data_IF_469092118471
#
_entry.id   IF_469092118471
#
_cell.length_a   1.000
_cell.length_b   1.000
_cell.length_c   1.000
_cell.angle_alpha   90.00
_cell.angle_beta   90.00
_cell.angle_gamma   90.00
#
_symmetry.space_group_name_H-M   'P 1'
#
loop_
_entity.id
_entity.type
_entity.pdbx_description
1 polymer ?
#
# COMPACT_ATOMS: atom_id res chain seq x y z
N UNK A 1 -19.95 9.97 -31.73
CA UNK A 1 -18.91 10.07 -31.07
C UNK A 1 -18.94 10.09 -29.86
N UNK A 2 -18.32 9.06 -29.09
CA UNK A 2 -18.30 8.78 -27.39
C UNK A 2 -18.05 9.71 -27.14
N UNK A 3 -18.29 10.38 -25.61
CA UNK A 3 -17.13 11.13 -24.71
C UNK A 3 -15.86 10.82 -24.63
N UNK A 4 -14.48 11.54 -24.93
CA UNK A 4 -13.59 11.26 -24.23
C UNK A 4 -13.36 10.95 -23.14
N UNK A 5 -12.85 9.80 -22.58
CA UNK A 5 -13.10 9.40 -21.36
C UNK A 5 -11.45 10.05 -20.95
N UNK A 6 -12.42 10.80 -19.56
CA UNK A 6 -11.46 12.26 -18.88
C UNK A 6 -10.37 11.53 -18.29
N UNK A 7 -9.31 11.45 -18.30
CA UNK A 7 -8.20 10.91 -17.52
C UNK A 7 -8.53 11.43 -16.13
N UNK A 8 -8.86 9.92 -15.26
CA UNK A 8 -9.20 10.84 -14.13
C UNK A 8 -7.62 10.71 -13.27
N UNK A 9 -7.19 12.12 -12.90
CA UNK A 9 -5.93 12.73 -12.82
C UNK A 9 -6.21 11.62 -10.81
N UNK A 10 -5.14 10.78 -10.64
CA UNK A 10 -4.86 10.37 -9.38
C UNK A 10 -4.31 11.49 -8.88
N UNK A 11 -4.51 11.92 -7.68
CA UNK A 11 -4.07 12.94 -6.55
C UNK A 11 -2.82 12.17 -6.07
N UNK A 12 -1.45 13.17 -6.17
CA UNK A 12 -0.24 12.61 -5.81
C UNK A 12 -0.49 12.48 -3.79
N UNK A 13 -0.01 12.18 -3.55
CA UNK A 13 0.78 12.23 -1.84
C UNK A 13 1.75 11.59 -2.09
N UNK A 14 2.62 12.28 -0.82
CA UNK A 14 3.45 11.36 -0.35
C UNK A 14 3.35 10.91 1.19
N UNK A 15 3.95 10.11 1.54
CA UNK A 15 4.26 9.16 2.94
C UNK A 15 5.26 9.12 3.20
N UNK A 16 5.54 9.49 3.87
CA UNK A 16 7.02 9.72 5.10
C UNK A 16 7.01 8.69 6.42
N UNK A 17 7.78 7.63 6.13
CA UNK A 17 8.67 6.53 7.15
C UNK A 17 9.31 7.09 8.11
N UNK A 18 9.61 7.48 8.91
CA UNK A 18 10.43 7.86 9.82
C UNK A 18 11.10 6.83 11.24
N UNK A 19 12.01 6.14 11.07
CA UNK A 19 12.73 4.92 11.48
C UNK A 19 12.49 6.18 13.72
N UNK A 20 11.87 5.37 14.38
CA UNK A 20 12.25 5.66 15.33
C UNK A 20 12.57 4.74 16.21
N UNK A 21 13.19 4.88 18.09
CA UNK A 21 13.67 4.39 18.23
C UNK A 21 12.86 3.02 19.20
N UNK A 22 13.12 2.04 20.11
CA UNK A 22 12.74 0.96 20.03
C UNK A 22 11.59 0.27 19.14
N UNK A 23 12.02 -0.16 18.15
CA UNK A 23 11.33 -0.56 16.88
C UNK A 23 10.46 0.07 16.32
N UNK A 24 9.93 1.14 16.14
CA UNK A 24 8.85 2.04 15.62
C UNK A 24 9.43 2.88 14.92
N UNK A 25 7.83 3.70 14.39
CA UNK A 25 7.81 4.53 13.27
C UNK A 25 6.91 5.02 13.23
N UNK A 26 6.98 6.63 12.77
CA UNK A 26 6.18 7.60 12.53
C UNK A 26 5.85 7.73 11.02
N UNK A 27 4.41 7.87 10.74
CA UNK A 27 4.33 8.25 9.46
C UNK A 27 3.75 9.41 9.36
N UNK A 28 4.42 10.30 8.41
CA UNK A 28 3.28 11.44 8.25
C UNK A 28 3.33 11.47 6.15
N UNK A 29 2.17 12.19 6.21
CA UNK A 29 1.56 12.49 5.06
C UNK A 29 1.16 14.00 4.53
N UNK A 30 1.78 14.07 3.45
CA UNK A 30 1.89 15.10 2.33
C UNK A 30 0.80 14.61 1.25
N UNK A 31 -0.20 15.23 1.11
CA UNK A 31 -1.23 15.10 -0.33
C UNK A 31 -1.81 16.64 -0.80
N UNK A 32 -2.06 16.52 -1.67
CA UNK A 32 -2.99 17.79 -2.88
C UNK A 32 -4.18 17.78 -2.02
N UNK A 33 -5.00 16.89 -1.73
CA UNK A 33 -6.67 16.73 -1.41
C UNK A 33 -6.60 16.50 -0.09
N UNK A 34 -7.61 17.00 0.54
CA UNK A 34 -8.25 16.93 2.22
C UNK A 34 -7.76 17.65 3.10
N UNK A 35 -8.05 17.56 3.81
CA UNK A 35 -7.24 18.33 5.37
C UNK A 35 -5.78 17.81 5.78
N UNK A 36 -4.91 18.47 6.05
CA UNK A 36 -3.37 18.54 6.75
C UNK A 36 -3.90 17.27 7.88
N UNK A 37 -2.80 16.20 7.77
CA UNK A 37 -3.04 14.88 8.43
C UNK A 37 -1.85 15.56 9.39
N UNK A 38 -2.06 14.97 10.74
CA UNK A 38 -1.07 14.68 12.28
C UNK A 38 -0.69 12.88 12.06
N UNK A 39 0.91 14.01 12.20
CA UNK A 39 1.79 12.42 12.35
C UNK A 39 1.18 11.33 13.29
N UNK A 40 1.56 10.12 12.78
CA UNK A 40 0.90 8.68 13.22
C UNK A 40 1.58 7.93 13.57
N UNK A 41 2.10 7.30 14.81
CA UNK A 41 2.88 6.26 15.02
C UNK A 41 2.08 5.11 14.61
N UNK A 42 2.64 4.48 13.89
CA UNK A 42 2.12 2.62 13.29
C UNK A 42 1.78 2.24 14.08
N UNK A 43 1.14 0.91 14.08
CA UNK A 43 0.40 0.07 14.90
C UNK A 43 1.93 -1.07 14.77
N UNK A 44 2.15 -1.52 16.12
CA UNK A 44 2.97 -2.53 16.48
C UNK A 44 4.55 -2.90 15.95
N UNK A 45 5.14 -3.42 16.17
CA UNK A 45 6.47 -3.95 15.84
C UNK A 45 6.57 -4.72 14.95
N UNK A 46 7.26 -4.30 13.10
CA UNK A 46 7.54 -5.26 12.46
C UNK A 46 9.15 -4.92 12.70
N UNK A 47 9.88 -6.16 13.34
CA UNK A 47 11.60 -6.15 13.25
C UNK A 47 12.16 -5.77 11.74
N UNK A 48 11.41 -6.06 10.64
CA UNK A 48 12.13 -6.15 9.28
C UNK A 48 11.82 -4.83 8.57
N UNK A 49 10.36 -4.59 8.46
CA UNK A 49 9.45 -4.21 7.84
C UNK A 49 8.03 -2.89 8.84
N UNK A 50 8.19 -1.77 8.36
CA UNK A 50 6.88 -0.85 8.72
C UNK A 50 5.49 -1.98 8.56
N UNK A 51 4.66 -2.48 8.91
CA UNK A 51 3.25 -2.34 8.80
C UNK A 51 2.77 -1.89 7.67
N UNK A 52 2.29 -0.51 8.04
CA UNK A 52 1.68 0.50 6.63
C UNK A 52 3.16 0.16 5.82
N UNK A 53 3.84 0.22 5.66
CA UNK A 53 5.12 0.22 3.98
C UNK A 53 4.91 -0.73 3.57
N UNK A 54 4.27 -1.98 4.35
CA UNK A 54 3.84 -3.29 3.44
C UNK A 54 2.67 -2.83 2.64
N UNK A 55 1.65 -2.40 3.35
CA UNK A 55 0.54 -1.99 3.20
C UNK A 55 0.18 -1.17 1.82
N UNK A 56 1.37 0.23 1.91
CA UNK A 56 1.51 0.87 1.13
C UNK A 56 2.38 0.23 -0.38
N UNK A 57 2.89 -0.63 -0.47
CA UNK A 57 3.82 -0.99 -1.38
C UNK A 57 2.14 -1.78 -2.12
N UNK A 58 1.92 -3.17 -1.59
CA UNK A 58 0.47 -4.14 -2.10
C UNK A 58 0.16 -3.20 -2.89
N UNK A 59 -0.86 -2.04 -2.10
CA UNK A 59 -1.49 -1.08 -2.59
C UNK A 59 -1.56 -0.58 -4.11
N UNK A 60 -0.21 0.08 -4.10
CA UNK A 60 0.67 0.68 -4.73
C UNK A 60 0.54 0.10 -6.42
N UNK A 61 1.47 -1.23 -6.38
CA UNK A 61 2.00 -2.55 -7.01
C UNK A 61 0.69 -3.00 -7.58
N UNK A 62 -0.72 -3.17 -6.83
CA UNK A 62 -1.75 -3.97 -7.09
C UNK A 62 -2.77 -2.70 -7.72
N UNK A 63 -2.66 -1.60 -8.00
CA UNK A 63 -3.16 -0.48 -7.92
C UNK A 63 -4.86 -0.70 -7.55
N UNK A 64 -4.62 -0.58 -6.48
CA UNK A 64 -5.97 -0.87 -5.34
C UNK A 64 -6.47 0.78 -5.02
N UNK A 65 -7.30 1.79 -5.58
CA UNK A 65 -7.68 3.27 -5.56
C UNK A 65 -8.24 2.99 -4.30
N UNK A 66 -9.06 2.46 -3.49
CA UNK A 66 -10.22 1.85 -2.50
C UNK A 66 -9.54 1.21 -1.15
N UNK A 67 -7.74 1.30 -1.47
CA UNK A 67 -7.36 0.74 -0.36
C UNK A 67 -7.34 1.50 0.72
N UNK A 68 -6.31 1.55 1.91
CA UNK A 68 -6.28 2.77 2.61
C UNK A 68 -5.43 4.13 2.18
N UNK A 69 -4.47 3.57 1.43
CA UNK A 69 -3.78 4.80 0.88
C UNK A 69 -4.38 5.17 -0.46
N UNK A 70 -5.36 4.61 -0.94
CA UNK A 70 -6.12 4.94 -2.04
C UNK A 70 -6.82 5.98 -1.60
N UNK A 71 -7.66 5.74 -0.39
CA UNK A 71 -8.61 6.72 0.16
C UNK A 71 -7.53 7.83 0.78
N UNK A 72 -6.36 7.63 0.80
CA UNK A 72 -6.01 8.72 1.83
C UNK A 72 -5.52 10.01 0.08
N UNK A 73 -5.36 9.16 -0.48
CA UNK A 73 -5.02 10.08 -1.65
C UNK A 73 -5.76 10.75 -2.27
N UNK A 74 -6.92 10.14 -2.38
CA UNK A 74 -8.67 10.75 -2.76
C UNK A 74 -8.77 11.68 -1.67
N UNK A 75 -8.22 11.93 -0.23
CA UNK A 75 -8.44 13.30 0.28
C UNK A 75 -9.47 12.84 1.65
N UNK A 76 -9.29 11.30 1.84
CA UNK A 76 -9.86 10.68 2.91
C UNK A 76 -9.05 10.67 4.04
N UNK A 77 -9.19 10.90 5.07
CA UNK A 77 -8.69 10.81 6.69
C UNK A 77 -7.87 9.32 6.94
N UNK A 78 -8.94 8.25 6.29
CA UNK A 78 -8.93 6.98 6.95
C UNK A 78 -8.40 6.82 8.40
N UNK A 79 -7.24 6.02 8.39
CA UNK A 79 -6.54 5.64 9.76
C UNK A 79 -5.60 7.04 10.37
N UNK A 80 -5.72 7.81 9.30
CA UNK A 80 -5.14 9.57 9.91
C UNK A 80 -6.51 10.73 10.55
N UNK A 81 -5.60 11.48 11.67
CA UNK A 81 -6.54 12.44 11.95
C UNK A 81 -5.88 13.41 11.31
N UNK A 82 -7.58 14.72 10.72
CA UNK A 82 -6.74 15.64 11.13
C UNK A 82 -6.37 16.76 11.74
N UNK A 83 -5.12 17.55 11.53
CA UNK A 83 -4.17 18.35 12.24
C UNK A 83 -4.56 19.18 13.38
N UNK A 84 -6.06 19.51 12.75
CA UNK A 84 -6.60 20.86 13.46
C UNK A 84 -7.69 20.96 13.62
N UNK A 85 -8.20 21.53 14.81
CA UNK A 85 -9.46 21.24 15.84
C UNK A 85 -10.69 21.62 14.84
N UNK A 86 -10.85 21.98 13.70
CA UNK A 86 -11.63 22.13 12.73
C UNK A 86 -12.02 21.09 11.82
N UNK A 87 -10.82 20.53 11.50
CA UNK A 87 -10.99 19.20 10.47
C UNK A 87 -11.28 18.23 11.36
N UNK A 88 -10.81 17.85 12.41
CA UNK A 88 -11.34 16.84 13.18
C UNK A 88 -12.69 16.81 13.84
N UNK A 89 -13.52 18.00 14.14
CA UNK A 89 -15.07 18.20 13.67
C UNK A 89 -15.38 17.54 12.70
N UNK A 90 -15.35 18.34 11.57
CA UNK A 90 -15.67 17.99 10.21
C UNK A 90 -15.25 16.29 9.90
N UNK A 91 -14.01 15.98 10.38
CA UNK A 91 -13.91 14.12 9.97
C UNK A 91 -14.82 13.50 11.09
N UNK A 92 -15.23 13.84 11.95
CA UNK A 92 -15.99 12.80 13.04
C UNK A 92 -17.40 13.09 12.39
N UNK A 93 -17.99 14.18 12.05
CA UNK A 93 -18.92 14.35 11.23
C UNK A 93 -19.13 13.55 9.92
N UNK A 94 -18.09 13.37 9.10
CA UNK A 94 -18.03 12.39 8.00
C UNK A 94 -18.19 11.11 7.96
N UNK A 95 -17.40 10.75 9.47
CA UNK A 95 -17.13 9.48 9.65
C UNK A 95 -18.33 8.62 10.35
N UNK A 96 -19.43 9.83 11.20
CA UNK A 96 -20.68 9.12 11.75
C UNK A 96 -21.55 9.07 10.77
N UNK A 97 -21.37 9.46 8.95
CA UNK A 97 -22.41 9.61 8.02
C UNK A 97 -21.99 9.06 6.78
N UNK A 98 -20.40 7.99 7.17
CA UNK A 98 -19.81 7.20 6.50
C UNK A 98 -20.13 5.83 6.33
N UNK A 99 -21.00 5.43 4.77
CA UNK A 99 -21.54 4.29 3.81
C UNK A 99 -20.14 3.88 3.51
N UNK A 100 -19.62 2.67 3.60
CA UNK A 100 -18.26 1.77 3.19
C UNK A 100 -19.08 1.60 1.91
N UNK A 101 -18.75 1.77 0.71
CA UNK A 101 -19.01 1.10 -0.84
C UNK A 101 -18.35 -0.77 -0.71
N UNK A 102 -19.17 -1.13 -1.52
CA UNK A 102 -18.72 -2.32 -1.79
C UNK A 102 -17.36 -2.54 -2.77
N UNK A 103 -16.51 -1.02 -3.43
CA UNK A 103 -15.34 -1.32 -3.89
C UNK A 103 -14.15 -1.10 -2.77
N UNK A 104 -14.57 -0.26 -1.85
CA UNK A 104 -13.91 -0.33 -0.49
C UNK A 104 -13.55 -1.15 0.18
N UNK A 105 -14.57 -2.02 0.14
CA UNK A 105 -14.79 -3.57 1.12
C UNK A 105 -14.01 -4.58 0.06
N UNK A 106 -13.99 -4.96 -1.00
CA UNK A 106 -13.39 -5.32 -2.15
C UNK A 106 -11.48 -4.60 -2.01
N UNK A 107 -11.52 -3.33 -2.47
CA UNK A 107 -9.70 -3.18 -2.22
C UNK A 107 -9.25 -3.02 -0.87
N UNK A 108 -10.24 -2.66 0.42
CA UNK A 108 -9.43 -3.26 1.53
C UNK A 108 -9.45 -4.84 1.94
N UNK A 109 -10.00 -5.68 1.58
CA UNK A 109 -10.05 -7.01 1.34
C UNK A 109 -9.25 -7.49 0.80
N UNK A 110 -8.49 -6.75 -0.45
CA UNK A 110 -7.75 -7.70 -1.33
C UNK A 110 -6.43 -7.28 -0.85
N UNK A 111 -6.30 -6.05 -0.16
CA UNK A 111 -4.73 -5.12 0.49
C UNK A 111 -4.52 -6.12 1.73
N UNK A 112 -5.76 -6.33 2.46
CA UNK A 112 -4.99 -7.14 3.59
C UNK A 112 -4.52 -8.74 3.07
N UNK A 113 -5.60 -9.57 2.31
CA UNK A 113 -5.04 -10.62 1.71
C UNK A 113 -3.89 -10.72 0.95
N UNK A 114 -3.55 -9.59 0.26
CA UNK A 114 -2.16 -9.35 -0.38
C UNK A 114 -0.86 -9.45 0.77
N UNK A 115 -0.92 -8.38 1.36
CA UNK A 115 0.08 -8.49 2.35
C UNK A 115 0.15 -9.13 3.48
N UNK A 116 -1.23 -9.66 3.92
CA UNK A 116 -0.68 -10.99 4.91
C UNK A 116 -0.18 -12.30 4.51
N UNK A 117 -0.47 -12.06 2.76
CA UNK A 117 0.54 -13.25 2.68
C UNK A 117 1.80 -12.71 1.75
N UNK A 118 2.16 -12.02 1.20
CA UNK A 118 3.48 -11.68 0.37
C UNK A 118 4.64 -11.41 1.71
N UNK A 119 3.98 -10.55 2.65
CA UNK A 119 5.09 -10.49 3.94
C UNK A 119 5.83 -11.59 4.45
N UNK A 120 4.78 -12.89 5.03
CA UNK A 120 5.43 -14.06 5.53
C UNK A 120 6.32 -14.79 4.19
N UNK A 121 5.56 -14.70 3.43
CA UNK A 121 6.49 -15.35 1.85
C UNK A 121 7.75 -14.13 1.68
N UNK A 122 7.98 -12.87 1.77
CA UNK A 122 9.20 -12.20 1.90
C UNK A 122 10.35 -12.53 3.22
N UNK A 123 9.58 -12.91 4.13
CA UNK A 123 10.02 -13.04 5.34
C UNK A 123 11.27 -15.11 5.19
N UNK A 124 10.07 -15.40 5.05
CA UNK A 124 10.83 -16.37 4.44
C UNK A 124 11.93 -16.81 3.11
N UNK A 125 11.64 -16.27 2.14
CA UNK A 125 12.83 -16.27 1.23
C UNK A 125 14.02 -15.19 1.85
N UNK A 126 13.98 -14.17 2.24
CA UNK A 126 14.97 -13.62 3.39
C UNK A 126 15.57 -14.38 4.39
N UNK A 127 14.97 -15.53 4.85
CA UNK A 127 15.23 -16.01 5.76
C UNK A 127 14.84 -15.64 7.45
N UNK A 128 14.17 -14.53 7.03
CA UNK A 128 13.75 -13.95 8.41
C UNK A 128 12.51 -14.79 9.15
N UNK A 129 11.79 -15.40 8.14
CA UNK A 129 11.11 -16.92 8.83
C UNK A 129 11.78 -18.45 8.50
N UNK A 130 11.18 -19.12 9.48
CA UNK A 130 11.61 -20.78 9.09
C UNK A 130 10.68 -21.46 8.33
N UNK A 131 9.34 -21.10 8.35
CA UNK A 131 7.84 -21.49 8.17
C UNK A 131 7.21 -20.32 7.88
N UNK A 132 6.20 -21.35 7.03
CA UNK A 132 4.86 -20.16 6.70
C UNK A 132 3.88 -20.38 8.05
N UNK A 133 3.40 -19.11 8.06
CA UNK A 133 2.47 -19.18 9.16
C UNK A 133 1.18 -20.32 8.94
N UNK A 134 0.43 -21.18 10.40
CA UNK A 134 -0.40 -22.38 10.56
C UNK A 134 -1.45 -22.21 9.06
N UNK A 135 -1.76 -20.56 9.31
CA UNK A 135 -3.09 -20.36 8.42
C UNK A 135 -2.78 -20.45 6.81
N UNK A 136 -1.52 -20.50 6.44
CA UNK A 136 -1.43 -20.87 4.96
C UNK A 136 -1.87 -21.73 4.25
N UNK A 137 -2.08 -22.96 4.93
CA UNK A 137 -2.68 -24.04 4.56
C UNK A 137 -4.04 -23.63 4.17
N UNK A 138 -5.13 -22.49 4.37
CA UNK A 138 -6.14 -22.11 4.06
C UNK A 138 -6.23 -21.23 3.02
N UNK A 139 -5.50 -20.82 2.63
CA UNK A 139 -5.21 -20.06 1.27
C UNK A 139 -5.87 -20.49 0.16
N UNK A 140 -6.84 -19.48 0.26
CA UNK A 140 -7.21 -19.76 -1.32
C UNK A 140 -7.03 -20.46 -2.57
N UNK A 141 -7.27 -21.31 -3.38
CA UNK A 141 -6.04 -21.33 -4.85
C UNK A 141 -6.52 -20.10 -5.71
N UNK A 142 -7.48 -19.38 -5.73
CA UNK A 142 -7.20 -18.02 -6.19
C UNK A 142 -5.96 -17.24 -5.37
N UNK A 143 -5.92 -17.26 -4.50
CA UNK A 143 -4.69 -16.52 -3.63
C UNK A 143 -3.66 -16.96 -4.11
N UNK A 144 -3.28 -18.58 -4.13
CA UNK A 144 -1.80 -19.07 -4.96
C UNK A 144 -1.85 -19.17 -6.19
N UNK A 145 -2.34 -19.12 -6.68
CA UNK A 145 -2.35 -18.70 -8.49
C UNK A 145 -2.06 -16.75 -8.38
N UNK A 146 -2.15 -15.85 -7.52
CA UNK A 146 -2.08 -14.96 -7.30
C UNK A 146 -0.58 -14.65 -7.03
N UNK A 147 -0.08 -15.35 -5.63
CA UNK A 147 0.99 -15.49 -5.35
C UNK A 147 2.29 -15.69 -6.23
N UNK A 148 1.66 -17.25 -7.07
CA UNK A 148 2.52 -17.02 -8.17
C UNK A 148 2.44 -16.24 -9.42
N UNK A 149 2.21 -15.14 -9.27
CA UNK A 149 1.67 -14.38 -10.61
C UNK A 149 2.98 -13.31 -10.38
N UNK A 150 2.91 -13.15 -11.85
CA UNK A 150 4.20 -11.43 -11.94
C UNK A 150 4.18 -10.08 -10.93
N UNK A 151 2.84 -10.16 -9.81
CA UNK A 151 2.24 -9.13 -9.76
C UNK A 151 3.02 -9.51 -8.02
N UNK A 152 2.81 -10.35 -7.32
CA UNK A 152 3.34 -11.04 -6.49
C UNK A 152 5.28 -10.58 -6.79
N UNK A 153 6.01 -11.46 -7.22
CA UNK A 153 6.95 -10.87 -7.80
C UNK A 153 7.66 -9.51 -7.80
N UNK A 154 7.33 -8.88 -8.03
CA UNK A 154 7.04 -7.32 -8.40
C UNK A 154 6.63 -6.89 -6.93
N UNK A 155 5.49 -7.20 -6.38
CA UNK A 155 5.63 -6.77 -4.81
C UNK A 155 6.52 -7.06 -4.16
N UNK A 156 7.46 -8.08 -3.95
CA UNK A 156 8.52 -8.79 -3.20
C UNK A 156 9.38 -8.24 -3.64
N UNK A 157 9.82 -7.52 -4.68
CA UNK A 157 11.12 -6.68 -4.79
C UNK A 157 11.09 -5.50 -4.53
N UNK A 158 9.48 -4.78 -4.70
CA UNK A 158 9.93 -3.71 -3.79
C UNK A 158 10.02 -3.60 -2.27
N UNK A 159 9.44 -4.84 -1.72
CA UNK A 159 9.53 -5.21 -0.11
C UNK A 159 11.21 -5.50 -0.06
N UNK A 160 11.87 -5.80 -1.05
CA UNK A 160 13.29 -6.20 -0.43
C UNK A 160 14.14 -4.58 -0.81
N UNK A 161 13.42 -3.72 -2.08
CA UNK A 161 14.53 -2.25 -1.96
C UNK A 161 14.10 -1.49 -1.14
N UNK A 162 12.68 -1.85 -0.35
CA UNK A 162 12.51 -0.85 1.09
C UNK A 162 13.32 -1.26 2.29
N UNK A 163 13.40 -2.91 2.33
CA UNK A 163 13.92 -3.60 3.14
C UNK A 163 15.46 -3.13 3.53
N UNK A 164 16.11 -3.25 2.21
CA UNK A 164 17.60 -2.23 2.39
C UNK A 164 17.32 -1.35 2.79
N UNK A 165 16.74 -0.45 2.40
CA UNK A 165 16.85 1.09 2.48
C UNK A 165 16.37 1.47 4.07
N UNK A 166 15.28 0.49 4.55
CA UNK A 166 15.00 0.89 5.67
C UNK A 166 15.75 0.41 6.87
N UNK A 167 16.53 -0.63 6.84
CA UNK A 167 17.55 -1.09 7.81
C UNK A 167 18.90 -0.60 7.40
N UNK A 168 18.98 -0.30 6.70
CA UNK A 168 20.42 0.92 7.25
C UNK A 168 20.07 1.92 6.81
N UNK A 169 18.92 2.18 7.51
CA UNK A 169 18.44 3.87 7.99
C UNK A 169 18.42 4.48 9.37
N UNK A 170 19.37 5.33 9.69
CA UNK A 170 19.45 5.60 11.20
C UNK A 170 17.93 6.07 11.89
N UNK A 171 18.11 5.99 13.43
CA UNK A 171 17.00 6.35 13.97
C UNK A 171 16.46 7.82 13.78
N UNK A 172 15.53 8.59 13.83
CA UNK A 172 15.65 9.69 13.53
C UNK A 172 15.28 10.04 11.62
N UNK A 173 15.62 9.23 11.12
CA UNK A 173 15.85 9.15 9.51
C UNK A 173 14.76 8.66 8.89
N UNK A 174 14.47 9.13 7.45
CA UNK A 174 13.00 8.81 6.63
C UNK A 174 13.32 8.29 5.43
N UNK A 175 12.55 7.76 5.38
CA UNK A 175 11.82 7.19 3.25
C UNK A 175 10.70 7.41 3.22
N UNK A 176 11.06 8.10 2.35
CA UNK A 176 8.91 8.81 1.61
C UNK A 176 9.29 8.21 0.14
N UNK A 177 8.04 7.60 0.26
CA UNK A 177 7.09 7.05 -0.84
C UNK A 177 6.64 7.72 -1.27
N UNK A 178 6.22 8.05 -2.70
CA UNK A 178 5.25 8.60 -3.41
C UNK A 178 3.88 7.86 -4.69
N UNK A 179 2.37 8.48 -4.02
CA UNK A 179 1.59 7.66 -4.54
C UNK A 179 0.54 8.73 -5.51
N UNK A 180 0.80 8.30 -6.70
CA UNK A 180 0.52 6.51 -7.26
C UNK A 180 2.30 6.27 -7.53
N UNK A 181 2.85 5.12 -6.93
CA UNK A 181 3.96 5.07 -7.66
C UNK A 181 4.09 4.88 -8.97
N UNK A 182 5.22 5.42 -9.78
CA UNK A 182 5.19 5.89 -10.49
C UNK A 182 5.53 4.43 -11.84
N UNK A 183 4.67 4.92 -12.56
CA UNK A 183 4.38 3.72 -13.59
C UNK A 183 5.38 2.96 -14.45
N UNK A 184 5.94 2.28 -14.38
CA UNK A 184 7.34 2.00 -15.74
C UNK A 184 6.23 1.67 -17.01
N UNK A 185 6.89 2.24 -17.98
CA UNK A 185 6.36 1.95 -18.73
C UNK A 185 5.89 0.50 -19.26
N UNK A 186 4.79 0.33 -19.54
CA UNK A 186 4.54 -0.92 -20.26
C UNK A 186 5.26 -1.03 -21.17
N UNK A 187 6.31 -2.02 -21.38
CA UNK A 187 6.38 -3.28 -22.51
C UNK A 187 5.56 -3.30 -23.41
N UNK A 188 4.62 -3.01 -24.20
CA UNK A 188 3.92 -3.46 -25.20
C UNK A 188 4.48 -4.77 -25.78
N UNK A 189 4.11 -5.61 -25.23
CA UNK A 189 4.71 -6.87 -25.90
C UNK A 189 4.00 -7.15 -27.39
N UNK A 190 4.25 -6.84 -28.64
CA UNK A 190 3.76 -6.74 -29.83
C UNK A 190 3.61 -8.38 -29.99
N UNK A 191 2.32 -8.97 -29.86
CA UNK A 191 2.55 -10.10 -29.83
C UNK A 191 2.18 -10.12 -31.74
N UNK A 192 3.03 -10.94 -32.03
CA UNK A 192 3.54 -11.26 -33.61
C UNK A 192 2.39 -12.24 -33.58
N UNK A 193 1.29 -11.94 -35.17
CA UNK A 193 0.45 -12.94 -35.27
C UNK A 193 1.50 -13.68 -36.25
N UNK A 194 1.81 -14.88 -36.09
CA UNK A 194 2.61 -15.58 -37.24
C UNK A 194 1.17 -16.27 -37.86
N UNK A 195 1.24 -15.76 -38.77
CA UNK A 195 0.31 -16.64 -40.14
C UNK A 195 1.41 -17.70 -40.62
N UNK A 196 0.33 -18.55 -40.70
CA UNK A 196 1.08 -20.13 -41.18
C UNK A 196 0.14 -20.31 -42.36
N UNK A 197 0.65 -19.88 -43.68
CA UNK A 197 0.12 -20.64 -44.74
C UNK A 197 0.20 -22.15 -45.04
#
# INVERSE_FOLDING_TARGET
>A
MPPACGAVTVASMDVTFTKVAGRRYLMTVVRERGPQLAPRHGPGYDDYLPHDAVHFLVEAEARLPCGVFGQIAAGQSNIFWAADPKGLRRQARREAKRITTAAERADMGRSEALAGCCQPLWELRTGHRRELPVWWSSVTPDMLELLESPLCEHILARLDEFAARWHALPVGRSITLSWPLATRPRCSFAGGRSRFA
#
